data_IF_439313186248
#
_entry.id   IF_439313186248
#
_cell.length_a   1.000
_cell.length_b   1.000
_cell.length_c   1.000
_cell.angle_alpha   90.00
_cell.angle_beta   90.00
_cell.angle_gamma   90.00
#
_symmetry.space_group_name_H-M   'P 1'
#
loop_
_entity.id
_entity.type
_entity.pdbx_description
1 polymer ?
#
# COMPACT_ATOMS: atom_id res chain seq x y z
N UNK A 1 -16.13 51.18 91.69
CA UNK A 1 -15.15 51.35 90.93
C UNK A 1 -14.59 50.16 89.91
N UNK A 2 -15.41 49.64 88.76
CA UNK A 2 -14.95 48.64 87.84
C UNK A 2 -15.38 49.58 86.44
N UNK A 3 -13.64 49.70 86.19
CA UNK A 3 -13.27 50.05 84.77
C UNK A 3 -13.82 49.31 83.32
N UNK A 4 -14.92 49.56 82.94
CA UNK A 4 -14.99 49.06 81.59
C UNK A 4 -14.59 49.35 80.37
N UNK A 5 -13.39 47.89 79.89
CA UNK A 5 -12.71 48.53 78.95
C UNK A 5 -13.41 47.87 77.81
N UNK A 6 -13.96 48.71 76.79
CA UNK A 6 -14.98 48.46 75.73
C UNK A 6 -13.66 47.94 74.46
N UNK A 7 -13.88 46.75 74.29
CA UNK A 7 -12.58 45.78 72.85
C UNK A 7 -13.19 46.74 72.00
N UNK A 8 -12.24 47.46 71.24
CA UNK A 8 -12.66 47.67 69.67
C UNK A 8 -12.19 46.28 69.14
N UNK A 9 -13.12 45.77 68.53
CA UNK A 9 -13.26 44.57 67.74
C UNK A 9 -13.49 44.79 66.04
N UNK A 10 -12.09 45.24 65.56
CA UNK A 10 -11.92 44.95 64.11
C UNK A 10 -12.78 45.45 62.37
N UNK A 11 -12.40 46.33 62.45
CA UNK A 11 -12.93 47.26 60.64
C UNK A 11 -11.88 46.38 59.65
N UNK A 12 -11.37 44.54 60.61
CA UNK A 12 -10.89 44.36 59.21
C UNK A 12 -12.08 43.61 58.38
N UNK A 13 -12.92 43.21 58.31
CA UNK A 13 -13.47 42.52 57.46
C UNK A 13 -14.16 43.36 56.25
N UNK A 14 -14.26 44.33 56.29
CA UNK A 14 -14.46 45.38 54.65
C UNK A 14 -13.21 45.84 54.13
N UNK A 15 -12.29 46.05 54.53
CA UNK A 15 -11.07 45.83 53.66
C UNK A 15 -11.03 44.83 53.02
N UNK A 16 -10.63 43.78 53.43
CA UNK A 16 -10.71 42.15 52.76
C UNK A 16 -11.93 42.06 51.83
N UNK A 17 -13.43 42.45 52.00
CA UNK A 17 -14.24 42.02 51.62
C UNK A 17 -14.09 42.61 50.14
N UNK A 18 -13.90 44.25 50.38
CA UNK A 18 -13.44 44.89 49.12
C UNK A 18 -12.39 44.73 48.10
N UNK A 19 -11.28 43.82 48.92
CA UNK A 19 -10.06 43.35 48.12
C UNK A 19 -10.27 42.45 47.26
N UNK A 20 -11.02 41.49 47.87
CA UNK A 20 -11.52 40.02 46.98
C UNK A 20 -12.42 40.43 45.72
N UNK A 21 -13.06 41.16 46.33
CA UNK A 21 -14.29 41.65 45.00
C UNK A 21 -13.54 43.00 43.78
N UNK A 22 -12.62 43.65 44.09
CA UNK A 22 -11.53 43.78 42.93
C UNK A 22 -10.63 43.10 42.39
N UNK A 23 -10.22 41.51 43.34
CA UNK A 23 -9.98 40.49 42.67
C UNK A 23 -10.30 39.82 41.34
N UNK A 24 -11.67 39.35 42.30
CA UNK A 24 -12.63 38.48 41.44
C UNK A 24 -13.05 39.60 39.96
N UNK A 25 -13.57 40.99 39.87
CA UNK A 25 -13.22 41.54 39.04
C UNK A 25 -12.60 41.76 37.82
N UNK A 26 -10.55 41.49 38.29
CA UNK A 26 -9.84 41.36 37.85
C UNK A 26 -9.68 39.72 37.00
N UNK A 27 -9.83 38.97 37.87
CA UNK A 27 -9.82 37.79 37.30
C UNK A 27 -11.47 37.78 35.95
N UNK A 28 -12.14 37.86 36.35
CA UNK A 28 -13.51 38.16 35.17
C UNK A 28 -13.20 38.92 34.02
N UNK A 29 -12.42 39.67 34.17
CA UNK A 29 -11.83 41.16 33.31
C UNK A 29 -11.01 40.27 31.76
N UNK A 30 -10.10 39.31 33.09
CA UNK A 30 -8.95 38.26 32.49
C UNK A 30 -9.25 37.38 31.59
N UNK A 31 -10.13 36.70 32.13
CA UNK A 31 -10.72 35.43 30.95
C UNK A 31 -11.42 36.31 30.27
N UNK A 32 -12.55 37.29 29.95
CA UNK A 32 -13.09 37.71 29.14
C UNK A 32 -12.36 38.03 28.59
N UNK A 33 -10.92 38.68 28.10
CA UNK A 33 -9.79 39.31 27.50
C UNK A 33 -9.48 37.85 26.55
N UNK A 34 -8.72 36.99 27.50
CA UNK A 34 -8.52 35.86 26.92
C UNK A 34 -9.44 35.02 25.96
N UNK A 35 -11.16 35.03 26.43
CA UNK A 35 -12.30 34.73 25.46
C UNK A 35 -12.46 35.24 24.23
N UNK A 36 -11.69 36.66 24.09
CA UNK A 36 -11.72 37.43 23.59
C UNK A 36 -10.69 37.15 22.16
N UNK A 37 -9.68 37.48 22.63
CA UNK A 37 -8.16 36.86 22.12
C UNK A 37 -8.28 35.43 21.70
N UNK A 38 -9.04 34.91 22.18
CA UNK A 38 -9.42 33.40 21.99
C UNK A 38 -9.85 33.02 20.68
N UNK A 39 -11.38 34.21 20.27
CA UNK A 39 -12.17 33.82 19.48
C UNK A 39 -11.63 34.71 17.93
N UNK A 40 -10.45 35.14 18.07
CA UNK A 40 -9.81 36.39 17.36
C UNK A 40 -8.85 35.37 16.81
N UNK A 41 -8.51 34.34 17.12
CA UNK A 41 -7.31 33.34 16.70
C UNK A 41 -7.46 32.60 15.21
N UNK A 42 -6.87 32.25 14.64
CA UNK A 42 -7.37 31.37 13.40
C UNK A 42 -8.49 29.92 14.44
N UNK A 43 -8.91 29.54 13.76
CA UNK A 43 -10.02 27.96 13.99
C UNK A 43 -9.49 27.09 13.32
N UNK A 44 -8.34 27.56 12.10
CA UNK A 44 -7.80 26.24 11.81
C UNK A 44 -6.65 26.41 11.85
N UNK A 45 -5.74 25.21 12.00
CA UNK A 45 -4.49 24.71 11.84
C UNK A 45 -4.13 23.54 10.96
N UNK A 46 -2.87 24.69 10.40
CA UNK A 46 -2.27 23.73 9.21
C UNK A 46 -0.79 23.16 9.29
N UNK A 47 -0.76 22.13 9.32
CA UNK A 47 1.06 21.70 8.94
C UNK A 47 1.17 20.70 7.76
N UNK A 48 2.48 21.50 7.51
CA UNK A 48 2.82 20.45 5.94
C UNK A 48 4.21 20.80 6.35
N UNK A 49 4.78 19.42 5.46
CA UNK A 49 6.21 19.04 5.46
C UNK A 49 6.25 17.94 4.28
N UNK A 50 7.76 18.12 3.58
CA UNK A 50 8.41 17.51 2.30
C UNK A 50 9.59 17.28 2.37
N UNK A 51 9.65 15.75 1.60
CA UNK A 51 10.64 14.92 1.34
C UNK A 51 10.92 14.39 -0.01
N UNK A 52 12.35 14.29 -0.18
CA UNK A 52 12.32 14.43 -1.82
C UNK A 52 13.33 12.37 -1.31
N UNK A 53 12.08 11.72 -2.50
CA UNK A 53 12.74 10.17 -2.13
C UNK A 53 13.08 10.00 -3.57
N UNK A 54 14.13 8.71 -3.34
CA UNK A 54 14.89 8.37 -4.83
C UNK A 54 13.70 7.00 -5.16
N UNK A 55 12.74 7.13 -4.81
CA UNK A 55 11.98 5.97 -5.66
C UNK A 55 11.12 6.15 -6.64
N UNK A 56 10.23 5.71 -7.22
CA UNK A 56 9.15 5.74 -8.34
C UNK A 56 8.51 6.77 -7.68
N UNK A 57 7.02 7.51 -7.98
CA UNK A 57 6.15 7.69 -7.65
C UNK A 57 4.81 6.41 -7.01
N UNK A 58 5.24 4.91 -8.05
CA UNK A 58 4.17 3.79 -7.75
C UNK A 58 4.92 3.06 -7.29
N UNK A 59 6.06 2.93 -6.31
CA UNK A 59 6.51 2.56 -5.00
C UNK A 59 5.89 3.25 -3.97
N UNK A 60 6.68 4.57 -3.56
CA UNK A 60 6.03 5.27 -2.58
C UNK A 60 4.39 5.76 -2.46
N UNK A 61 4.11 5.57 -3.67
CA UNK A 61 2.69 5.34 -3.49
C UNK A 61 1.58 3.96 -3.01
N UNK A 62 2.26 3.21 -2.98
CA UNK A 62 1.93 1.82 -2.49
C UNK A 62 2.62 1.77 -1.44
N UNK A 63 2.93 2.26 -0.34
CA UNK A 63 3.34 2.46 1.06
C UNK A 63 2.22 3.46 1.38
N UNK A 64 1.64 4.58 0.51
CA UNK A 64 0.62 5.36 1.15
C UNK A 64 -0.45 4.64 1.07
N UNK A 65 -1.10 4.22 -0.04
CA UNK A 65 -1.93 3.99 -0.09
C UNK A 65 -2.93 2.99 1.08
N UNK A 66 -2.07 1.65 1.53
CA UNK A 66 -2.20 0.58 2.45
C UNK A 66 -1.93 0.48 3.69
N UNK A 67 -2.98 0.62 4.59
CA UNK A 67 -2.68 1.06 6.02
C UNK A 67 -1.60 -0.29 6.78
N UNK A 68 -1.61 -1.33 6.14
CA UNK A 68 -0.65 -2.25 6.57
C UNK A 68 0.75 -2.08 6.25
N UNK A 69 1.06 -1.31 5.07
CA UNK A 69 2.22 -0.42 4.52
C UNK A 69 2.29 0.77 5.12
N UNK A 70 1.57 1.32 5.53
CA UNK A 70 1.69 2.32 6.82
C UNK A 70 2.12 1.84 7.88
N UNK A 71 1.67 0.80 8.37
CA UNK A 71 2.04 0.54 9.79
C UNK A 71 3.74 0.09 9.70
N UNK A 72 3.99 -0.14 8.65
CA UNK A 72 5.90 -0.51 8.38
C UNK A 72 6.70 0.90 9.22
N UNK A 73 6.24 2.14 8.65
CA UNK A 73 6.82 3.50 8.75
C UNK A 73 6.39 4.56 9.42
N UNK A 74 4.91 4.48 9.87
CA UNK A 74 4.04 5.33 10.41
C UNK A 74 4.91 5.38 12.05
N UNK A 75 5.04 6.60 12.47
CA UNK A 75 5.74 7.07 13.52
C UNK A 75 4.86 6.46 15.22
N UNK A 76 3.63 6.81 15.04
CA UNK A 76 2.44 6.77 16.64
C UNK A 76 3.03 4.80 16.98
N UNK A 77 3.31 3.99 15.75
CA UNK A 77 3.31 2.72 15.77
C UNK A 77 4.39 2.06 16.97
N UNK A 78 5.67 3.14 16.79
CA UNK A 78 7.04 3.27 17.62
C UNK A 78 6.54 3.74 18.84
N UNK A 79 6.12 4.60 19.54
CA UNK A 79 5.68 5.49 20.25
C UNK A 79 4.97 4.44 21.14
N UNK A 80 4.45 3.75 21.02
CA UNK A 80 2.95 2.89 21.97
C UNK A 80 4.05 1.52 21.30
N UNK A 81 4.53 0.85 22.11
CA UNK A 81 4.55 -0.67 21.41
C UNK A 81 3.68 -2.04 21.69
N UNK A 82 2.86 -1.32 22.96
CA UNK A 82 0.90 -2.32 22.87
C UNK A 82 0.01 -1.46 22.64
N UNK A 83 0.18 -0.50 21.06
CA UNK A 83 -0.92 -0.32 20.78
C UNK A 83 -1.74 -1.41 19.61
N UNK A 84 -3.13 -1.47 19.90
CA UNK A 84 -4.02 -2.38 19.38
C UNK A 84 -4.38 -1.87 18.09
N UNK A 85 -3.86 -2.36 16.55
CA UNK A 85 -4.17 -2.20 15.47
C UNK A 85 -5.47 -2.94 14.71
N UNK A 86 -6.75 -2.46 14.65
CA UNK A 86 -7.63 -2.80 13.69
C UNK A 86 -7.69 -2.47 12.43
N UNK A 87 -7.76 -3.47 11.39
CA UNK A 87 -7.78 -3.43 9.85
C UNK A 87 -9.03 -3.34 9.43
N UNK A 88 -10.31 -2.31 8.59
CA UNK A 88 -11.17 -3.06 8.07
C UNK A 88 -11.65 -1.64 6.84
N UNK A 89 -13.07 -2.42 6.21
CA UNK A 89 -12.99 -2.08 4.88
C UNK A 89 -11.98 -2.77 3.85
N UNK A 90 -11.68 -1.66 2.68
CA UNK A 90 -11.05 -2.03 1.35
C UNK A 90 -9.56 -2.61 2.04
N UNK A 91 -8.91 -3.60 1.75
CA UNK A 91 -7.40 -3.80 2.02
C UNK A 91 -6.28 -2.91 1.90
N UNK A 92 -7.17 -1.50 0.83
CA UNK A 92 -6.19 -0.36 0.54
C UNK A 92 -7.18 0.47 -0.87
N UNK A 93 -6.89 1.89 -0.57
CA UNK A 93 -7.34 2.87 -1.52
C UNK A 93 -8.57 3.06 -0.11
N UNK A 94 -9.45 4.03 -1.18
CA UNK A 94 -11.12 4.19 -0.58
C UNK A 94 -11.67 3.65 0.21
N UNK A 95 -12.27 3.64 1.23
CA UNK A 95 -12.65 3.03 2.07
C UNK A 95 -11.81 1.79 2.94
N UNK A 96 -10.23 1.93 3.18
CA UNK A 96 -9.29 1.34 3.53
C UNK A 96 -9.53 2.33 5.25
N UNK A 97 -9.46 1.43 6.42
CA UNK A 97 -9.92 1.96 7.50
C UNK A 97 -8.76 1.17 8.04
N UNK A 98 -7.68 2.11 9.64
CA UNK A 98 -7.33 1.74 10.38
C UNK A 98 -7.99 2.16 12.07
N UNK A 99 -8.42 1.56 12.33
CA UNK A 99 -8.62 1.89 14.00
C UNK A 99 -7.23 1.35 14.90
N UNK A 100 -7.16 2.43 16.01
CA UNK A 100 -5.98 2.02 16.81
C UNK A 100 -6.34 2.30 18.60
N UNK A 101 -6.02 1.98 19.52
CA UNK A 101 -6.07 2.07 20.68
C UNK A 101 -5.13 1.62 21.37
N UNK A 102 -4.56 2.72 22.29
CA UNK A 102 -3.03 2.71 22.57
C UNK A 102 -2.64 3.92 23.72
N UNK A 103 -2.14 3.17 25.32
CA UNK A 103 -1.99 4.32 26.10
C UNK A 103 -1.34 5.25 26.36
N UNK A 104 -0.22 5.57 25.46
CA UNK A 104 0.24 6.49 25.10
C UNK A 104 -0.21 7.22 23.92
N UNK A 105 -0.34 6.50 22.38
CA UNK A 105 -1.08 6.84 21.32
C UNK A 105 -2.21 7.42 21.46
N UNK A 106 -3.21 7.57 22.37
CA UNK A 106 -4.59 7.04 22.51
C UNK A 106 -5.18 5.95 21.34
N UNK A 107 -6.52 7.01 21.33
CA UNK A 107 -7.51 5.98 20.49
C UNK A 107 -7.88 7.06 19.45
N UNK A 108 -8.19 6.23 18.57
CA UNK A 108 -8.74 6.88 16.72
C UNK A 108 -9.20 6.19 15.74
N UNK A 109 -9.61 6.90 14.75
CA UNK A 109 -9.48 6.00 13.45
C UNK A 109 -9.02 7.06 12.76
N UNK A 110 -8.15 6.35 11.21
CA UNK A 110 -8.30 6.67 10.23
C UNK A 110 -8.75 6.32 8.77
N UNK A 111 -9.35 6.93 7.74
CA UNK A 111 -9.74 6.18 6.87
C UNK A 111 -9.42 6.88 5.49
N UNK A 112 -8.94 6.42 4.44
CA UNK A 112 -8.47 6.71 3.20
C UNK A 112 -10.05 6.95 2.38
N UNK A 113 -10.54 8.37 1.75
CA UNK A 113 -11.25 9.03 1.47
C UNK A 113 -11.66 9.41 0.04
N UNK A 114 -10.44 9.17 -0.35
CA UNK A 114 -9.97 9.83 -2.01
C UNK A 114 -8.40 9.13 -2.15
N UNK A 115 -8.31 8.78 -3.28
CA UNK A 115 -7.19 8.44 -3.75
C UNK A 115 -6.50 8.41 -5.53
N UNK A 116 -5.92 9.69 -5.90
CA UNK A 116 -5.22 9.51 -7.08
C UNK A 116 -4.13 9.09 -7.41
N UNK A 117 -4.40 7.68 -7.96
CA UNK A 117 -2.71 6.70 -8.45
C UNK A 117 -2.24 7.64 -8.51
N UNK A 118 -0.63 7.36 -8.26
CA UNK A 118 0.52 7.89 -8.10
C UNK A 118 1.12 9.79 -7.72
N UNK A 119 -0.09 10.44 -7.53
CA UNK A 119 -0.27 11.58 -6.85
C UNK A 119 -1.09 12.36 -5.69
N UNK A 120 -2.00 11.72 -5.11
CA UNK A 120 -2.65 11.83 -4.09
C UNK A 120 -3.02 10.93 -3.46
N UNK A 121 -3.19 10.88 -1.76
CA UNK A 121 -4.18 10.19 -1.08
C UNK A 121 -4.62 10.92 -0.05
N UNK A 122 -5.58 10.86 0.36
CA UNK A 122 -6.44 11.83 1.46
C UNK A 122 -7.19 10.83 2.40
N UNK A 123 -6.79 11.37 3.96
CA UNK A 123 -7.48 10.90 4.80
C UNK A 123 -7.95 11.35 6.19
N UNK A 124 -9.14 10.87 6.00
CA UNK A 124 -9.61 11.38 7.34
C UNK A 124 -9.39 10.95 8.27
N UNK A 125 -9.11 11.62 9.58
CA UNK A 125 -8.80 11.05 11.02
C UNK A 125 -9.88 11.81 12.36
N UNK A 126 -10.46 10.39 12.47
CA UNK A 126 -11.63 10.85 14.02
C UNK A 126 -10.82 10.24 15.09
N UNK A 127 -10.67 11.42 16.39
CA UNK A 127 -9.96 10.75 17.57
C UNK A 127 -10.93 10.81 18.59
N UNK A 128 -11.81 10.98 18.35
CA UNK A 128 -13.35 10.95 19.08
C UNK A 128 -13.47 12.51 20.21
N UNK A 129 -12.46 13.32 19.45
CA UNK A 129 -12.97 14.73 19.75
C UNK A 129 -13.71 15.57 18.38
N UNK A 130 -14.27 16.53 19.53
CA UNK A 130 -15.09 17.25 17.98
C UNK A 130 -14.67 17.94 16.62
N UNK A 131 -14.60 17.56 15.85
CA UNK A 131 -14.17 18.02 14.78
C UNK A 131 -13.14 17.06 14.05
N UNK A 132 -13.38 16.89 12.53
CA UNK A 132 -12.23 15.47 12.04
C UNK A 132 -11.40 16.72 11.23
N UNK A 133 -10.33 15.69 11.27
CA UNK A 133 -8.61 16.45 11.12
C UNK A 133 -8.88 15.78 9.86
N UNK A 134 -8.08 16.18 8.88
CA UNK A 134 -7.48 15.77 7.69
C UNK A 134 -6.37 15.53 7.57
N UNK A 135 -5.94 14.64 6.40
CA UNK A 135 -4.40 14.58 5.94
C UNK A 135 -4.63 14.08 5.29
N UNK A 136 -3.48 14.81 3.69
CA UNK A 136 -3.03 14.83 2.59
C UNK A 136 -1.68 14.03 2.51
N UNK A 137 -1.46 13.61 1.38
CA UNK A 137 -0.46 12.91 0.71
C UNK A 137 -0.72 12.97 -0.37
N UNK A 138 0.87 14.09 -1.26
CA UNK A 138 0.93 14.35 -2.24
C UNK A 138 1.66 14.07 -3.26
N UNK A 139 2.18 13.68 -4.07
CA UNK A 139 3.08 12.94 -4.79
C UNK A 139 3.57 13.83 -6.19
N UNK A 140 4.99 14.25 -6.23
CA UNK A 140 5.39 14.85 -7.83
C UNK A 140 6.60 13.96 -8.25
N UNK A 141 6.07 13.69 -8.98
CA UNK A 141 7.59 12.55 -9.83
C UNK A 141 8.26 13.77 -10.69
N UNK A 142 9.55 13.15 -10.68
CA UNK A 142 10.79 14.13 -11.67
C UNK A 142 12.19 13.31 -11.66
N UNK A 143 12.37 12.73 -12.62
CA UNK A 143 13.68 12.24 -12.75
C UNK A 143 13.28 10.79 -12.58
N UNK A 144 12.31 10.24 -12.20
CA UNK A 144 12.75 8.68 -11.09
C UNK A 144 12.87 8.50 -9.83
N UNK A 145 13.02 10.06 -8.92
CA UNK A 145 12.48 10.26 -7.69
C UNK A 145 10.98 11.47 -7.22
N UNK A 146 10.82 10.88 -6.16
CA UNK A 146 9.27 11.30 -6.17
C UNK A 146 9.39 12.28 -4.65
N UNK A 147 9.08 13.56 -4.97
CA UNK A 147 8.76 14.33 -3.85
C UNK A 147 7.48 14.23 -2.91
N UNK A 148 7.42 14.20 -1.70
CA UNK A 148 6.04 13.90 -1.40
C UNK A 148 5.82 14.68 -0.28
N UNK A 149 5.27 15.57 -0.32
CA UNK A 149 4.23 16.41 0.51
C UNK A 149 3.15 15.94 1.92
N UNK A 150 3.53 16.00 2.90
CA UNK A 150 2.31 15.71 3.60
C UNK A 150 1.68 16.60 4.55
N UNK A 151 0.52 16.90 4.46
CA UNK A 151 -0.03 17.92 5.07
C UNK A 151 -1.29 17.46 6.32
N UNK A 152 -0.98 17.92 7.05
CA UNK A 152 -2.55 17.93 8.43
C UNK A 152 -3.49 18.86 8.26
N UNK A 153 -4.51 18.95 8.41
CA UNK A 153 -5.63 20.30 9.00
C UNK A 153 -6.51 19.41 9.68
N UNK A 154 -6.72 20.80 10.68
CA UNK A 154 -7.88 20.64 11.57
C UNK A 154 -8.30 22.10 11.65
N UNK A 155 -9.87 21.31 12.03
CA UNK A 155 -10.86 23.24 12.39
C UNK A 155 -11.40 22.36 14.18
N UNK A 156 -10.71 23.86 14.68
CA UNK A 156 -11.10 24.02 16.15
C UNK A 156 -12.27 24.56 16.33
N UNK A 157 -13.08 25.06 15.27
CA UNK A 157 -14.39 25.10 15.61
C UNK A 157 -14.64 26.51 16.71
N UNK A 158 -15.69 26.08 17.67
CA UNK A 158 -15.38 27.22 18.93
C UNK A 158 -14.97 26.68 19.87
N UNK A 159 -14.00 25.96 19.90
CA UNK A 159 -12.86 25.42 20.89
C UNK A 159 -11.63 26.11 21.10
N UNK A 160 -11.85 27.23 21.78
CA UNK A 160 -11.04 28.55 22.04
C UNK A 160 -9.95 27.73 23.02
N UNK A 161 -9.42 26.84 23.46
CA UNK A 161 -8.45 26.24 24.25
C UNK A 161 -7.60 25.38 23.03
N UNK A 162 -8.38 24.53 22.75
CA UNK A 162 -6.94 24.26 20.90
C UNK A 162 -6.85 25.09 20.33
N UNK A 163 -7.82 26.60 20.07
CA UNK A 163 -6.72 27.83 19.01
C UNK A 163 -5.56 28.05 20.09
N UNK A 164 -5.74 28.36 20.74
CA UNK A 164 -4.38 28.74 22.07
C UNK A 164 -3.24 27.73 22.37
N UNK A 165 -3.59 26.76 21.94
CA UNK A 165 -2.50 25.26 21.86
C UNK A 165 -2.41 25.24 20.38
N UNK A 166 -2.96 25.42 19.28
CA UNK A 166 -2.82 25.06 17.98
C UNK A 166 -1.06 25.28 17.40
N UNK A 167 -0.58 26.46 17.76
CA UNK A 167 0.75 26.45 17.76
C UNK A 167 2.28 25.94 18.16
N UNK A 168 1.42 25.14 19.00
CA UNK A 168 2.21 24.25 20.00
C UNK A 168 2.30 22.83 19.38
N UNK A 169 0.72 22.61 19.22
CA UNK A 169 0.49 21.00 18.55
C UNK A 169 1.21 21.10 17.03
N UNK A 170 1.08 21.80 16.71
CA UNK A 170 1.68 21.84 15.10
C UNK A 170 2.78 21.53 15.04
N UNK A 171 3.28 22.14 15.94
CA UNK A 171 5.18 22.12 15.60
C UNK A 171 5.33 20.71 16.56
N UNK A 172 4.54 20.18 17.05
CA UNK A 172 4.47 18.18 17.63
C UNK A 172 4.37 17.52 16.05
N UNK A 173 3.13 18.29 15.52
CA UNK A 173 2.97 17.55 14.28
C UNK A 173 3.60 17.24 13.35
N UNK A 174 4.50 18.50 12.99
CA UNK A 174 5.69 18.39 11.66
C UNK A 174 6.47 17.63 12.03
N UNK A 175 7.20 17.58 13.28
CA UNK A 175 8.46 16.93 13.80
C UNK A 175 7.99 15.65 14.06
N UNK A 176 6.49 14.81 14.04
CA UNK A 176 6.54 13.44 14.23
C UNK A 176 6.21 13.02 12.73
N UNK A 177 5.89 14.54 11.80
CA UNK A 177 5.39 14.05 10.40
C UNK A 177 6.38 14.20 9.57
N UNK A 178 7.84 14.78 9.98
CA UNK A 178 8.98 14.60 9.03
C UNK A 178 9.75 13.32 9.52
N UNK A 179 9.57 12.82 11.20
CA UNK A 179 10.39 11.86 11.04
C UNK A 179 9.72 10.27 10.38
N UNK A 180 7.96 10.81 10.44
CA UNK A 180 7.33 9.56 9.47
C UNK A 180 7.90 9.41 7.69
N UNK A 181 8.13 10.72 7.62
CA UNK A 181 8.68 10.85 5.91
C UNK A 181 10.40 10.61 5.73
N UNK A 182 11.15 10.51 6.96
CA UNK A 182 12.33 10.01 6.80
C UNK A 182 12.12 8.52 6.52
N UNK A 183 11.09 7.98 7.72
CA UNK A 183 11.14 6.26 7.51
C UNK A 183 10.88 6.06 6.23
N UNK A 184 9.45 6.35 5.40
CA UNK A 184 9.10 6.23 4.76
C UNK A 184 10.13 6.41 3.24
N UNK A 185 11.04 7.02 3.37
CA UNK A 185 12.26 7.30 2.53
C UNK A 185 13.16 6.67 2.82
N UNK A 186 13.56 5.93 4.12
CA UNK A 186 14.08 4.91 3.97
C UNK A 186 13.77 3.54 3.27
N UNK A 187 12.13 3.11 3.86
CA UNK A 187 11.63 2.23 3.22
C UNK A 187 11.36 2.30 1.82
N UNK A 188 10.79 2.77 1.21
CA UNK A 188 10.81 2.82 -0.15
C UNK A 188 12.40 2.77 -1.25
N UNK A 189 13.59 3.91 -0.70
CA UNK A 189 14.42 3.32 -1.02
C UNK A 189 14.77 1.81 -1.06
N UNK A 190 15.11 1.28 -0.16
CA UNK A 190 15.26 -0.30 0.08
C UNK A 190 14.72 -1.30 -0.98
N UNK A 191 13.39 -0.62 -1.44
CA UNK A 191 12.82 -1.30 -2.20
C UNK A 191 13.13 -1.37 -4.53
N UNK A 192 12.78 -2.25 -5.00
CA UNK A 192 13.46 -2.22 -6.21
C UNK A 192 12.77 -0.48 -6.86
N UNK A 193 13.70 -0.27 -7.20
CA UNK A 193 13.37 1.32 -7.67
C UNK A 193 13.00 1.20 -9.20
N UNK A 194 12.35 0.15 -10.01
CA UNK A 194 11.86 -0.11 -10.96
C UNK A 194 10.44 0.28 -11.43
N UNK A 195 10.03 1.37 -11.77
CA UNK A 195 8.91 1.64 -12.07
C UNK A 195 7.85 1.06 -12.57
N UNK A 196 6.67 0.77 -12.53
CA UNK A 196 5.68 -0.33 -12.74
C UNK A 196 4.43 0.58 -12.92
N UNK A 197 4.21 1.51 -13.19
CA UNK A 197 2.97 2.90 -13.03
C UNK A 197 2.45 2.50 -14.82
N UNK A 198 3.05 1.89 -15.37
CA UNK A 198 2.66 1.31 -16.90
C UNK A 198 1.80 -0.10 -17.08
N UNK A 199 2.06 -0.55 -16.30
CA UNK A 199 1.20 -2.01 -15.95
C UNK A 199 -0.03 -2.19 -16.00
N UNK A 200 -0.85 -2.88 -16.81
CA UNK A 200 -2.37 -3.36 -16.23
C UNK A 200 -2.42 -5.01 -15.13
N UNK A 201 -2.20 -4.08 -13.97
CA UNK A 201 -2.13 -5.18 -12.83
C UNK A 201 -3.57 -5.86 -12.92
N UNK A 202 -4.19 -6.92 -12.10
CA UNK A 202 -5.21 -7.25 -11.74
C UNK A 202 -4.88 -8.54 -10.38
N UNK A 203 -5.37 -8.59 -9.66
CA UNK A 203 -5.59 -9.47 -8.27
C UNK A 203 -6.62 -10.36 -8.64
N UNK A 204 -6.77 -11.24 -9.23
CA UNK A 204 -7.83 -12.49 -9.67
C UNK A 204 -7.23 -14.02 -8.96
N UNK A 205 -8.70 -14.67 -8.54
CA UNK A 205 -8.53 -15.93 -8.32
C UNK A 205 -8.69 -16.77 -9.31
N UNK A 206 -7.85 -17.58 -9.81
CA UNK A 206 -7.48 -18.49 -10.78
C UNK A 206 -8.25 -20.14 -10.26
N UNK A 207 -8.83 -21.20 -11.28
CA UNK A 207 -9.19 -22.64 -11.17
C UNK A 207 -7.82 -22.82 -11.57
N UNK A 208 -7.63 -24.53 -11.47
CA UNK A 208 -6.54 -24.96 -11.82
C UNK A 208 -7.64 -25.64 -12.79
N UNK A 209 -6.47 -25.83 -14.38
CA UNK A 209 -6.78 -25.98 -15.15
C UNK A 209 -5.72 -27.39 -16.29
N UNK A 210 -6.39 -28.38 -16.68
CA UNK A 210 -6.02 -29.51 -17.21
C UNK A 210 -4.97 -29.02 -18.21
N UNK A 211 -3.35 -29.93 -18.39
CA UNK A 211 -2.89 -29.28 -18.84
C UNK A 211 -2.08 -30.85 -19.33
N UNK A 212 -1.70 -30.99 -20.34
CA UNK A 212 -0.27 -32.03 -20.96
C UNK A 212 1.35 -30.89 -21.02
N UNK A 213 1.96 -31.22 -20.36
CA UNK A 213 3.07 -30.52 -20.47
C UNK A 213 4.61 -31.55 -20.25
N UNK A 214 5.43 -30.89 -20.67
CA UNK A 214 6.85 -31.02 -21.24
C UNK A 214 7.50 -30.41 -20.42
N UNK A 215 8.43 -30.83 -19.31
CA UNK A 215 9.48 -30.15 -18.70
C UNK A 215 10.77 -30.12 -19.54
N UNK A 216 11.32 -29.08 -19.53
CA UNK A 216 11.81 -28.46 -20.99
C UNK A 216 13.61 -27.64 -20.00
N UNK A 217 14.60 -27.83 -20.83
CA UNK A 217 15.48 -26.92 -20.13
C UNK A 217 16.48 -26.47 -21.57
N UNK A 218 16.67 -24.72 -21.71
CA UNK A 218 17.35 -24.19 -22.52
C UNK A 218 18.31 -23.53 -21.91
N UNK A 219 19.81 -23.13 -22.66
CA UNK A 219 20.54 -21.91 -22.33
C UNK A 219 19.43 -20.68 -22.04
N UNK A 220 19.85 -19.20 -21.08
CA UNK A 220 19.23 -18.57 -20.66
C UNK A 220 19.16 -17.61 -22.22
N UNK A 221 19.01 -17.86 -22.99
CA UNK A 221 18.93 -16.54 -24.32
C UNK A 221 18.18 -16.95 -25.06
N UNK A 222 17.47 -16.18 -25.75
CA UNK A 222 16.15 -15.69 -26.79
C UNK A 222 16.01 -16.81 -27.51
N UNK A 223 16.89 -17.09 -28.32
CA UNK A 223 17.27 -18.20 -29.30
C UNK A 223 17.19 -19.77 -28.91
N UNK A 224 17.75 -20.05 -27.51
CA UNK A 224 17.72 -21.17 -27.11
C UNK A 224 16.61 -21.78 -26.67
N UNK A 225 16.10 -20.34 -26.27
CA UNK A 225 14.58 -20.96 -25.69
C UNK A 225 13.39 -20.99 -26.27
N UNK A 226 13.50 -19.96 -27.80
CA UNK A 226 12.18 -20.21 -28.62
C UNK A 226 12.53 -21.61 -29.81
N UNK A 227 13.58 -22.68 -29.81
CA UNK A 227 13.74 -23.66 -30.40
C UNK A 227 13.73 -24.52 -29.34
N UNK A 228 13.74 -24.74 -27.92
CA UNK A 228 13.35 -25.59 -27.22
C UNK A 228 11.84 -25.55 -26.68
N UNK A 229 11.37 -24.30 -26.59
CA UNK A 229 9.47 -24.27 -26.82
C UNK A 229 9.24 -24.65 -27.94
N UNK A 230 9.88 -24.68 -29.27
CA UNK A 230 8.77 -24.94 -30.45
C UNK A 230 9.08 -26.23 -30.58
N UNK A 231 9.99 -27.36 -30.08
CA UNK A 231 10.44 -29.07 -29.85
C UNK A 231 9.04 -29.45 -28.78
N UNK A 232 9.12 -28.50 -27.68
CA UNK A 232 8.36 -29.04 -26.67
C UNK A 232 7.01 -28.96 -26.92
N UNK A 233 6.33 -27.88 -28.11
CA UNK A 233 5.17 -27.77 -28.22
C UNK A 233 4.52 -28.64 -29.24
N UNK A 234 5.64 -29.01 -29.65
CA UNK A 234 5.16 -29.89 -31.08
C UNK A 234 5.07 -31.67 -30.72
N UNK A 235 5.91 -31.95 -29.49
CA UNK A 235 5.98 -33.14 -28.69
C UNK A 235 4.35 -33.26 -27.83
N UNK A 236 4.17 -31.94 -27.45
CA UNK A 236 2.86 -32.20 -26.26
C UNK A 236 1.62 -31.65 -27.76
N UNK A 237 1.37 -31.24 -28.75
CA UNK A 237 0.69 -31.38 -30.16
C UNK A 237 0.51 -32.92 -30.33
N UNK A 238 1.69 -33.62 -31.00
CA UNK A 238 1.62 -34.85 -31.02
C UNK A 238 0.70 -36.61 -30.09
N UNK A 239 1.42 -35.62 -28.80
CA UNK A 239 0.60 -36.06 -27.56
C UNK A 239 -0.78 -36.21 -27.80
N UNK A 240 -0.94 -34.71 -28.19
CA UNK A 240 -2.46 -34.51 -27.60
C UNK A 240 -3.43 -35.47 -28.57
N UNK A 241 -2.88 -35.02 -30.07
CA UNK A 241 -3.22 -35.69 -30.74
C UNK A 241 -3.32 -37.93 -31.02
N UNK A 242 -2.15 -38.58 -30.33
CA UNK A 242 -2.30 -39.61 -30.58
C UNK A 242 -3.38 -40.18 -29.13
N UNK A 243 -4.01 -39.55 -27.89
CA UNK A 243 -4.51 -39.66 -27.01
C UNK A 243 -5.76 -39.30 -27.22
N UNK A 244 -6.38 -38.61 -28.65
CA UNK A 244 -7.86 -37.96 -28.64
C UNK A 244 -8.08 -37.06 -27.76
N UNK A 245 -7.03 -36.31 -27.18
CA UNK A 245 -7.53 -35.45 -26.20
C UNK A 245 -7.53 -33.89 -26.98
N UNK A 246 -8.64 -32.74 -26.48
CA UNK A 246 -8.40 -31.57 -27.37
C UNK A 246 -8.24 -30.37 -26.86
N UNK A 247 -7.41 -29.71 -27.57
CA UNK A 247 -6.53 -28.11 -27.07
C UNK A 247 -7.75 -27.40 -26.49
N UNK A 248 -7.63 -26.95 -25.13
CA UNK A 248 -8.42 -26.22 -24.19
C UNK A 248 -8.08 -24.63 -24.25
N UNK A 249 -7.04 -24.09 -24.21
CA UNK A 249 -6.95 -22.70 -24.67
C UNK A 249 -4.69 -23.06 -25.07
N UNK A 250 -4.71 -21.42 -24.86
CA UNK A 250 -3.24 -20.69 -25.69
C UNK A 250 -2.32 -21.63 -24.65
N UNK A 251 -1.03 -22.03 -25.55
CA UNK A 251 -0.18 -22.14 -24.55
C UNK A 251 0.82 -21.49 -23.60
N UNK A 252 1.12 -22.64 -22.77
CA UNK A 252 2.12 -22.18 -21.17
C UNK A 252 3.07 -22.30 -21.41
N UNK A 253 3.90 -21.48 -20.81
CA UNK A 253 5.32 -21.81 -20.10
C UNK A 253 5.48 -21.68 -18.75
N UNK A 254 5.53 -22.18 -17.63
CA UNK A 254 5.39 -22.28 -16.22
C UNK A 254 6.60 -22.28 -16.08
N UNK A 255 7.42 -21.45 -15.40
CA UNK A 255 8.81 -21.41 -15.06
C UNK A 255 9.41 -21.91 -13.54
N UNK A 256 10.38 -22.66 -13.73
CA UNK A 256 10.52 -23.46 -12.44
C UNK A 256 11.47 -22.92 -11.70
N UNK A 257 12.90 -23.04 -12.60
CA UNK A 257 14.21 -22.49 -12.51
C UNK A 257 14.83 -21.71 -12.79
N UNK A 258 15.88 -20.84 -12.39
CA UNK A 258 16.44 -20.03 -13.33
C UNK A 258 17.70 -20.27 -12.62
N UNK A 259 18.57 -20.79 -13.48
CA UNK A 259 20.39 -20.63 -12.90
C UNK A 259 21.16 -19.48 -13.38
N UNK A 260 20.62 -18.01 -14.14
CA UNK A 260 21.64 -17.46 -14.64
C UNK A 260 22.27 -17.73 -16.26
N UNK A 261 22.51 -18.92 -16.64
CA UNK A 261 22.97 -19.76 -17.50
C UNK A 261 21.79 -20.37 -18.03
N UNK A 262 21.10 -21.01 -17.53
CA UNK A 262 20.11 -21.61 -17.28
C UNK A 262 18.88 -21.67 -16.98
N UNK A 263 17.56 -21.88 -17.93
CA UNK A 263 16.17 -21.94 -17.73
C UNK A 263 15.53 -23.35 -17.71
N UNK A 264 14.67 -23.45 -16.63
CA UNK A 264 14.35 -24.65 -16.40
C UNK A 264 12.81 -24.49 -16.66
N UNK A 265 12.05 -24.88 -17.53
CA UNK A 265 11.01 -24.34 -17.63
C UNK A 265 9.95 -25.83 -18.22
N UNK A 266 8.31 -25.68 -17.50
CA UNK A 266 7.65 -26.79 -18.42
C UNK A 266 6.57 -26.13 -19.49
N UNK A 267 6.41 -26.28 -20.49
CA UNK A 267 6.15 -25.83 -21.46
C UNK A 267 4.87 -26.76 -21.50
N UNK A 268 3.64 -26.31 -21.66
CA UNK A 268 2.08 -26.95 -21.39
C UNK A 268 1.23 -26.38 -22.52
N UNK A 269 0.38 -27.36 -22.66
CA UNK A 269 -1.24 -26.49 -23.68
C UNK A 269 -2.59 -27.34 -22.93
N UNK A 270 -2.91 -26.62 -22.52
CA UNK A 270 -4.35 -26.80 -21.76
C UNK A 270 -5.07 -27.94 -22.76
N UNK A 271 -5.84 -28.63 -21.98
CA UNK A 271 -7.00 -29.71 -22.47
C UNK A 271 -7.75 -30.09 -21.82
N UNK A 272 -8.61 -30.74 -22.49
CA UNK A 272 -10.22 -31.16 -22.48
C UNK A 272 -10.17 -32.92 -22.64
N UNK A 273 -10.92 -33.38 -21.89
CA UNK A 273 -10.92 -35.10 -22.72
C UNK A 273 -10.03 -35.89 -21.52
N UNK A 274 -10.91 -36.40 -20.71
CA UNK A 274 -9.70 -37.40 -20.25
C UNK A 274 -9.59 -38.90 -20.57
N UNK A 275 -8.56 -39.16 -21.09
CA UNK A 275 -8.14 -40.28 -21.40
C UNK A 275 -8.15 -41.23 -19.96
N UNK A 276 -8.68 -42.64 -19.80
CA UNK A 276 -8.70 -42.97 -18.91
C UNK A 276 -7.62 -44.24 -18.36
N UNK A 277 -6.54 -43.56 -19.56
CA UNK A 277 -5.56 -44.59 -19.37
C UNK A 277 -4.33 -43.92 -19.43
N UNK A 278 -3.72 -43.62 -18.55
CA UNK A 278 -1.91 -43.48 -18.40
C UNK A 278 -1.21 -43.57 -19.45
N UNK A 279 -0.95 -42.63 -20.55
CA UNK A 279 -0.20 -43.52 -21.55
C UNK A 279 1.12 -44.51 -21.20
N UNK A 280 0.97 -45.65 -22.01
CA UNK A 280 2.60 -46.52 -21.46
C UNK A 280 3.89 -45.95 -22.51
N UNK A 281 3.67 -45.54 -23.65
CA UNK A 281 4.50 -45.60 -24.37
C UNK A 281 4.89 -43.83 -24.89
N UNK A 282 4.61 -42.80 -24.31
CA UNK A 282 5.07 -41.14 -24.10
C UNK A 282 5.99 -40.69 -22.59
N UNK A 283 7.32 -41.32 -22.35
CA UNK A 283 8.04 -41.10 -21.01
C UNK A 283 7.94 -39.72 -20.85
N UNK A 284 7.72 -38.71 -21.50
CA UNK A 284 8.16 -37.36 -21.47
C UNK A 284 7.09 -36.65 -21.73
N UNK A 285 6.00 -36.38 -22.38
CA UNK A 285 4.74 -35.66 -22.30
C UNK A 285 4.05 -35.64 -20.65
N UNK A 286 3.08 -35.49 -19.89
CA UNK A 286 2.63 -35.89 -18.48
C UNK A 286 1.25 -34.81 -18.42
N UNK A 287 0.25 -35.31 -17.84
CA UNK A 287 -0.75 -34.69 -17.31
C UNK A 287 -0.71 -34.37 -16.03
N UNK A 288 -1.29 -33.03 -16.18
CA UNK A 288 -1.39 -32.28 -14.47
C UNK A 288 -2.38 -31.06 -14.44
N UNK A 289 -2.04 -30.37 -13.62
CA UNK A 289 -3.08 -28.73 -13.60
C UNK A 289 -2.21 -27.94 -13.69
N UNK A 290 -2.30 -26.87 -13.61
CA UNK A 290 -2.10 -25.63 -13.25
C UNK A 290 -2.50 -25.06 -12.22
N UNK A 291 -1.84 -23.99 -11.55
CA UNK A 291 -1.84 -23.29 -10.21
C UNK A 291 -3.09 -23.02 -10.14
N UNK A 292 -4.13 -22.92 -8.72
CA UNK A 292 -5.28 -23.02 -7.97
C UNK A 292 -4.99 -21.36 -7.15
N UNK A 293 -5.93 -20.87 -6.85
CA UNK A 293 -5.37 -19.93 -6.01
C UNK A 293 -5.49 -18.42 -6.76
N UNK A 294 -4.97 -17.31 -5.47
CA UNK A 294 -4.87 -16.12 -5.95
C UNK A 294 -3.47 -15.90 -6.70
N UNK A 295 -3.70 -14.71 -7.85
CA UNK A 295 -2.63 -14.57 -8.49
C UNK A 295 -2.72 -13.02 -8.81
N UNK A 296 -1.30 -12.60 -9.24
CA UNK A 296 -1.43 -11.56 -9.78
C UNK A 296 -0.99 -11.77 -11.42
N UNK A 297 -2.14 -10.86 -12.12
CA UNK A 297 -2.16 -11.14 -13.72
C UNK A 297 -1.75 -9.67 -14.24
N UNK A 298 -0.93 -9.61 -15.00
CA UNK A 298 -0.45 -8.97 -16.04
C UNK A 298 -0.47 -8.97 -17.60
N UNK A 299 -1.34 -7.93 -18.63
CA UNK A 299 -1.51 -8.24 -20.04
C UNK A 299 0.20 -7.42 -20.04
N UNK A 300 0.81 -8.37 -20.96
CA UNK A 300 1.86 -7.96 -21.79
C UNK A 300 1.22 -7.75 -23.26
N UNK A 301 1.31 -6.43 -23.69
CA UNK A 301 1.78 -5.96 -24.98
C UNK A 301 2.67 -5.90 -25.77
N UNK A 302 2.95 -6.83 -26.25
CA UNK A 302 5.32 -6.01 -27.47
C UNK A 302 5.29 -7.53 -27.54
N UNK A 303 7.02 -7.24 -27.81
CA UNK A 303 7.31 -8.70 -28.38
C UNK A 303 8.67 -9.21 -27.05
N UNK A 304 8.09 -10.47 -27.09
CA UNK A 304 8.59 -12.00 -26.64
C UNK A 304 10.08 -11.05 -25.10
N UNK A 305 10.49 -10.74 -26.44
CA UNK A 305 12.09 -9.98 -25.79
C UNK A 305 11.86 -8.97 -24.81
N UNK A 306 10.84 -8.10 -24.55
CA UNK A 306 10.70 -7.01 -23.54
C UNK A 306 10.06 -8.14 -22.26
N UNK A 307 9.79 -9.51 -22.28
CA UNK A 307 8.88 -9.76 -21.18
C UNK A 307 9.91 -9.61 -20.10
N UNK A 308 11.22 -9.87 -20.16
CA UNK A 308 11.74 -9.64 -19.16
C UNK A 308 12.02 -8.71 -18.22
N UNK A 309 11.48 -7.21 -19.07
CA UNK A 309 11.16 -6.27 -18.15
C UNK A 309 10.21 -6.44 -17.68
N UNK A 310 8.92 -6.87 -18.16
CA UNK A 310 7.82 -6.84 -17.70
C UNK A 310 7.85 -7.76 -16.03
N UNK A 311 8.51 -8.98 -16.15
CA UNK A 311 9.16 -9.40 -15.15
C UNK A 311 9.67 -8.90 -14.04
N UNK A 312 10.58 -8.12 -14.38
CA UNK A 312 11.08 -6.91 -13.37
C UNK A 312 10.43 -5.89 -12.67
N UNK A 313 9.23 -4.95 -13.68
CA UNK A 313 8.40 -4.85 -13.26
C UNK A 313 7.22 -5.22 -12.26
N UNK A 314 6.85 -6.34 -12.34
CA UNK A 314 5.94 -6.61 -11.76
C UNK A 314 6.74 -7.64 -10.55
N UNK A 315 7.90 -7.92 -10.27
CA UNK A 315 8.82 -8.06 -8.88
C UNK A 315 8.81 -6.75 -8.70
N UNK A 316 9.08 -5.75 -8.88
CA UNK A 316 8.96 -4.47 -7.84
C UNK A 316 7.67 -4.60 -7.66
N UNK A 317 6.46 -4.57 -8.08
CA UNK A 317 5.24 -4.42 -7.95
C UNK A 317 4.70 -5.27 -6.55
N UNK A 318 5.24 -6.52 -6.71
CA UNK A 318 5.08 -7.37 -5.40
C UNK A 318 5.86 -6.93 -4.20
N UNK A 319 7.37 -6.61 -4.43
CA UNK A 319 7.97 -6.21 -3.52
C UNK A 319 7.68 -4.67 -2.85
N UNK A 320 6.79 -3.65 -3.43
CA UNK A 320 5.88 -2.55 -3.07
C UNK A 320 4.91 -2.77 -2.05
N UNK A 321 4.35 -3.47 -2.61
CA UNK A 321 2.80 -4.61 -2.10
C UNK A 321 2.87 -5.26 -1.19
N UNK A 322 4.27 -5.66 -0.50
CA UNK A 322 4.36 -6.94 0.32
C UNK A 322 3.87 -7.91 -0.14
N UNK A 323 3.75 -8.28 -1.31
CA UNK A 323 2.77 -9.62 -1.56
C UNK A 323 4.18 -10.88 -1.84
N UNK A 324 3.91 -12.07 -1.33
CA UNK A 324 5.03 -13.15 -1.30
C UNK A 324 4.28 -13.80 -2.41
N UNK A 325 4.71 -14.70 -2.81
CA UNK A 325 5.23 -15.34 -3.96
C UNK A 325 4.84 -16.89 -3.53
N UNK A 326 3.69 -17.64 -3.71
CA UNK A 326 3.00 -18.62 -3.77
C UNK A 326 3.01 -19.81 -4.73
N UNK A 327 4.47 -19.69 -5.81
CA UNK A 327 4.53 -20.89 -6.50
C UNK A 327 5.07 -20.10 -7.78
N UNK A 328 5.21 -21.24 -8.52
CA UNK A 328 5.88 -20.32 -9.58
C UNK A 328 4.73 -19.58 -10.68
N UNK A 329 5.65 -18.76 -11.23
CA UNK A 329 5.04 -17.77 -12.61
C UNK A 329 5.23 -18.51 -13.65
N UNK A 330 3.97 -18.12 -14.48
CA UNK A 330 3.99 -18.62 -15.58
C UNK A 330 3.05 -17.60 -16.66
N UNK A 331 3.54 -17.86 -17.88
CA UNK A 331 3.01 -17.30 -19.35
C UNK A 331 2.34 -17.95 -20.02
N UNK A 332 1.24 -16.89 -20.56
CA UNK A 332 -0.33 -17.88 -21.61
C UNK A 332 -0.15 -17.43 -22.77
N UNK A 333 0.20 -17.29 -23.87
CA UNK A 333 0.83 -16.90 -25.33
C UNK A 333 -0.43 -16.84 -26.07
N UNK A 334 -1.17 -16.07 -25.73
CA UNK A 334 -2.31 -15.35 -26.34
C UNK A 334 -2.47 -15.53 -27.83
N UNK A 335 -1.71 -14.30 -28.39
CA UNK A 335 -1.59 -14.72 -30.02
C UNK A 335 -0.75 -15.52 -30.29
N UNK A 336 -0.91 -15.55 -31.65
CA UNK A 336 -0.02 -16.49 -32.28
C UNK A 336 0.87 -15.58 -33.07
N UNK A 337 2.18 -16.07 -32.95
CA UNK A 337 3.27 -15.14 -33.56
C UNK A 337 3.75 -15.09 -34.68
N UNK A 338 2.99 -16.23 -35.52
CA UNK A 338 2.63 -16.33 -37.04
C UNK A 338 1.40 -15.32 -37.57
N UNK A 339 0.82 -14.84 -36.77
CA UNK A 339 -0.82 -14.16 -37.91
C UNK A 339 -0.64 -12.53 -36.64
N UNK A 340 0.75 -12.60 -36.09
CA UNK A 340 -0.04 -10.59 -35.18
C UNK A 340 1.44 -10.48 -35.36
N UNK A 341 1.44 -8.83 -35.50
CA UNK A 341 2.54 -8.37 -35.61
C UNK A 341 3.41 -8.48 -34.21
N UNK A 342 4.97 -8.44 -34.33
CA UNK A 342 5.60 -8.30 -32.77
C UNK A 342 4.79 -8.02 -31.77
N UNK A 343 5.18 -6.31 -32.08
CA UNK A 343 4.45 -5.10 -31.26
C UNK A 343 2.81 -5.11 -30.63
N UNK A 344 2.26 -6.13 -31.27
CA UNK A 344 0.62 -6.31 -31.12
C UNK A 344 0.66 -7.68 -30.30
N UNK A 345 1.71 -8.61 -30.09
CA UNK A 345 1.52 -9.98 -29.22
C UNK A 345 0.95 -9.89 -27.79
N UNK A 346 0.05 -10.63 -27.39
CA UNK A 346 -0.16 -10.63 -26.14
C UNK A 346 0.02 -11.47 -25.36
N UNK A 347 0.89 -11.50 -23.96
CA UNK A 347 1.14 -12.54 -23.38
C UNK A 347 0.58 -12.12 -22.11
N UNK A 348 -0.03 -13.01 -21.66
CA UNK A 348 -0.44 -13.08 -20.06
C UNK A 348 0.13 -13.43 -19.28
N UNK A 349 0.91 -12.66 -18.10
CA UNK A 349 1.99 -13.42 -17.17
C UNK A 349 1.12 -13.39 -15.71
N UNK A 350 0.90 -14.94 -15.56
CA UNK A 350 0.81 -14.95 -13.36
C UNK A 350 1.52 -15.25 -12.87
N UNK A 351 1.05 -14.50 -11.53
CA UNK A 351 2.10 -14.91 -10.53
C UNK A 351 1.43 -14.92 -9.64
N UNK A 352 1.62 -16.36 -9.13
CA UNK A 352 1.26 -17.42 -7.98
C UNK A 352 1.45 -16.04 -6.18
N UNK A 353 0.25 -15.92 -5.85
CA UNK A 353 0.46 -15.07 -3.99
C UNK A 353 0.06 -15.63 -2.88
N UNK A 354 0.05 -15.50 -2.24
CA UNK A 354 0.10 -15.84 -0.89
C UNK A 354 -1.39 -15.22 -0.37
N UNK A 355 -2.67 -15.98 -0.17
CA UNK A 355 -4.17 -15.09 0.04
C UNK A 355 -3.31 -13.92 1.21
N UNK A 356 -4.02 -12.98 1.05
CA UNK A 356 -4.38 -12.30 2.61
C UNK A 356 -4.39 -12.21 3.50
#
# INVERSE_FOLDING_TARGET
>A
MVNCEIIHAVSGGSLLRGFVRKLLYGIVALIVVLIVIGLVLPSTSRVQVSSKIDAPAATVYAQLNDFRRFALWAPMLEIDPNIRVLYSGSSRGPGSTMTWDGAIAGSGTQTIVNSVPFEQVDIVLNRGEPGEAFSRFSLAEEAGATTVSWSFETDYGLNIVGRYFAPLFSRVVARDYQAGLDKLKQLAESLPGTDFSDLQIERIVVEAVEIAYLRTTSAADAGSMADAMGKAYFDIVTFIDKQGLQDAGAPLSILRTFSGSELVFDAAIPVRGTSESTPRDAPTVKLGFTYEGPVVRVKHTGSYRALTQTHRKIAAYLAAHGLQRNGPAWESYVSDPGSVAEDALITLIFYPISPD
#
